data_IF_491919847688
#
_entry.id   IF_491919847688
#
_cell.length_a   1.000
_cell.length_b   1.000
_cell.length_c   1.000
_cell.angle_alpha   90.00
_cell.angle_beta   90.00
_cell.angle_gamma   90.00
#
_symmetry.space_group_name_H-M   'P 1'
#
loop_
_entity.id
_entity.type
_entity.pdbx_description
1 polymer ?
#
# COMPACT_ATOMS: atom_id res chain seq x y z
N UNK A 1 13.54 36.91 27.18
CA UNK A 1 12.08 36.45 27.39
C UNK A 1 12.25 34.65 26.46
N UNK A 2 11.88 33.99 26.99
CA UNK A 2 11.62 32.17 27.11
C UNK A 2 11.09 31.89 25.81
N UNK A 3 11.17 30.90 25.30
CA UNK A 3 10.44 29.69 24.70
C UNK A 3 11.21 28.73 25.15
N UNK A 4 11.21 27.84 25.91
CA UNK A 4 11.23 26.18 25.86
C UNK A 4 10.13 25.46 24.81
N UNK A 5 10.28 24.43 24.87
CA UNK A 5 9.19 23.49 23.74
C UNK A 5 9.43 23.14 22.35
N UNK A 6 10.09 21.87 21.78
CA UNK A 6 9.23 20.71 22.26
C UNK A 6 10.51 19.61 21.74
N UNK A 7 10.68 18.46 22.91
CA UNK A 7 11.34 17.41 22.30
C UNK A 7 10.43 16.22 22.22
N UNK A 8 9.85 15.69 21.29
CA UNK A 8 8.57 14.66 21.49
C UNK A 8 9.09 13.94 20.34
N UNK A 9 9.82 12.70 20.70
CA UNK A 9 9.85 11.32 20.32
C UNK A 9 8.65 10.69 19.68
N UNK A 10 9.07 10.02 18.10
CA UNK A 10 8.55 9.64 17.52
C UNK A 10 9.41 8.02 17.00
N UNK A 11 8.70 7.31 18.48
CA UNK A 11 8.89 6.00 17.92
C UNK A 11 7.85 5.32 17.63
N UNK A 12 7.19 4.09 16.39
CA UNK A 12 6.61 3.07 16.45
C UNK A 12 5.45 3.59 15.43
N UNK A 13 6.59 2.73 14.00
CA UNK A 13 5.19 2.40 13.31
C UNK A 13 6.04 0.84 12.62
N UNK A 14 6.47 -0.20 13.36
CA UNK A 14 6.28 -0.93 12.59
C UNK A 14 5.02 -1.65 12.16
N UNK A 15 4.36 -1.74 11.14
CA UNK A 15 3.02 -2.73 10.96
C UNK A 15 2.76 -2.63 9.59
N UNK A 16 2.94 -4.19 9.09
CA UNK A 16 1.81 -4.71 8.40
C UNK A 16 3.07 -4.85 6.69
N UNK A 17 3.97 -5.47 6.86
CA UNK A 17 3.60 -5.97 5.18
C UNK A 17 3.36 -7.45 5.20
N UNK A 18 1.75 -7.76 4.99
CA UNK A 18 1.64 -8.86 4.22
C UNK A 18 1.80 -8.48 2.63
N UNK A 19 2.63 -8.97 2.22
CA UNK A 19 2.67 -9.33 0.75
C UNK A 19 1.52 -10.72 0.18
N UNK A 20 0.37 -10.21 -0.47
CA UNK A 20 -0.89 -10.90 -0.57
C UNK A 20 0.35 -11.12 -2.53
N UNK A 21 1.19 -11.75 -3.02
CA UNK A 21 1.16 -12.14 -3.87
C UNK A 21 0.24 -12.85 -4.80
N UNK A 22 -0.20 -12.39 -6.13
CA UNK A 22 -0.94 -12.88 -6.75
C UNK A 22 -0.02 -13.25 -8.47
N UNK A 23 -0.14 -14.19 -8.43
CA UNK A 23 0.28 -15.03 -9.93
C UNK A 23 -0.80 -16.26 -9.70
N UNK A 24 -1.76 -16.31 -11.04
CA UNK A 24 -1.76 -16.79 -12.23
C UNK A 24 -1.34 -18.93 -12.02
N UNK A 25 -2.43 -19.47 -12.22
CA UNK A 25 -3.47 -19.45 -13.19
C UNK A 25 -2.97 -20.67 -14.15
N UNK A 26 -3.29 -22.08 -13.22
CA UNK A 26 -3.99 -22.54 -15.08
C UNK A 26 -4.14 -23.79 -14.67
N UNK A 27 -5.17 -24.49 -15.75
CA UNK A 27 -5.40 -25.85 -15.89
C UNK A 27 -6.23 -26.44 -14.83
N UNK A 28 -7.67 -26.75 -14.92
CA UNK A 28 -8.26 -28.24 -15.52
C UNK A 28 -8.21 -29.14 -14.62
N UNK A 29 -9.48 -29.84 -13.87
CA UNK A 29 -9.58 -30.29 -13.15
C UNK A 29 -11.04 -30.73 -12.93
N UNK A 30 -11.99 -31.12 -13.81
CA UNK A 30 -13.59 -31.66 -13.54
C UNK A 30 -13.55 -32.72 -12.32
N UNK A 31 -14.51 -31.84 -11.62
CA UNK A 31 -15.46 -32.95 -10.66
C UNK A 31 -16.36 -32.77 -9.85
N UNK A 32 -17.34 -33.03 -10.74
CA UNK A 32 -18.98 -32.33 -10.03
C UNK A 32 -19.24 -33.40 -8.93
N UNK A 33 -19.26 -32.49 -7.72
CA UNK A 33 -19.96 -33.37 -6.51
C UNK A 33 -21.31 -32.80 -6.29
N UNK A 34 -21.86 -34.18 -6.93
CA UNK A 34 -23.79 -34.46 -6.66
C UNK A 34 -23.81 -34.16 -4.84
N UNK A 35 -24.62 -33.43 -4.72
CA UNK A 35 -25.29 -32.79 -3.02
C UNK A 35 -26.82 -33.72 -3.07
N UNK A 36 -26.79 -34.92 -3.36
CA UNK A 36 -27.93 -35.84 -3.33
C UNK A 36 -28.47 -35.94 -2.24
N UNK A 37 -29.18 -35.59 -1.19
CA UNK A 37 -29.45 -35.68 -0.33
C UNK A 37 -30.64 -36.94 0.05
N UNK A 38 -29.88 -37.84 0.06
CA UNK A 38 -30.32 -39.55 0.02
C UNK A 38 -31.34 -39.44 1.71
N UNK A 39 -32.39 -39.28 1.56
CA UNK A 39 -32.91 -39.43 3.08
C UNK A 39 -33.11 -40.84 3.03
N UNK A 40 -32.63 -42.15 3.56
CA UNK A 40 -33.14 -42.97 4.12
C UNK A 40 -33.76 -43.48 5.06
N UNK A 41 -34.78 -43.73 4.58
CA UNK A 41 -35.90 -44.13 6.01
C UNK A 41 -35.88 -45.76 5.55
N UNK A 42 -35.33 -46.66 6.34
CA UNK A 42 -34.74 -47.86 6.84
C UNK A 42 -36.16 -48.74 6.81
N UNK A 43 -36.56 -49.65 6.43
CA UNK A 43 -37.52 -50.57 6.01
C UNK A 43 -37.33 -51.26 7.63
N UNK A 44 -38.45 -51.38 8.78
CA UNK A 44 -38.71 -52.41 9.67
C UNK A 44 -40.11 -52.99 8.70
N UNK A 45 -39.69 -54.55 9.06
CA UNK A 45 -40.36 -55.51 8.35
C UNK A 45 -41.88 -55.65 9.43
N UNK A 46 -42.83 -55.42 9.17
CA UNK A 46 -44.06 -55.92 10.34
C UNK A 46 -44.48 -57.13 9.17
N UNK A 47 -44.26 -58.07 10.75
CA UNK A 47 -44.60 -59.48 10.15
C UNK A 47 -45.78 -59.90 9.35
N UNK A 48 -46.38 -60.91 8.62
CA UNK A 48 -47.86 -60.83 7.93
C UNK A 48 -48.80 -61.36 9.07
N UNK A 49 -50.01 -60.23 9.19
CA UNK A 49 -51.19 -60.75 9.63
C UNK A 49 -51.90 -61.88 8.63
N UNK A 50 -52.30 -62.55 8.91
CA UNK A 50 -53.44 -63.47 8.66
C UNK A 50 -54.54 -62.68 7.48
N UNK A 51 -54.80 -63.23 6.47
CA UNK A 51 -56.48 -62.62 6.23
C UNK A 51 -57.60 -62.87 6.90
N UNK A 52 -58.24 -61.84 7.62
CA UNK A 52 -59.08 -62.06 8.53
C UNK A 52 -60.47 -62.10 7.56
N UNK A 53 -61.25 -62.78 7.49
CA UNK A 53 -62.43 -63.21 6.88
C UNK A 53 -63.60 -61.68 7.21
N UNK A 54 -63.48 -61.02 6.20
CA UNK A 54 -64.90 -59.86 5.98
C UNK A 54 -66.33 -61.00 6.03
N UNK A 55 -67.11 -60.16 7.59
CA UNK A 55 -68.78 -60.95 7.31
C UNK A 55 -69.15 -60.13 5.44
N UNK A 56 -70.35 -60.83 4.95
CA UNK A 56 -71.19 -59.88 3.81
C UNK A 56 -71.75 -58.53 4.62
N UNK A 57 -71.39 -57.71 4.35
CA UNK A 57 -72.42 -56.29 4.92
C UNK A 57 -72.53 -55.86 3.27
N UNK A 58 -73.48 -56.54 2.64
CA UNK A 58 -73.70 -55.94 1.62
C UNK A 58 -75.13 -55.40 1.68
N UNK A 59 -75.60 -54.01 1.91
CA UNK A 59 -76.24 -53.43 1.03
C UNK A 59 -76.58 -51.73 1.51
N UNK A 60 -76.21 -51.69 3.08
CA UNK A 60 -76.44 -50.38 3.20
C UNK A 60 -75.44 -49.36 3.09
N UNK A 61 -74.25 -49.99 3.32
CA UNK A 61 -73.09 -49.13 2.93
C UNK A 61 -72.64 -48.57 1.76
N UNK A 62 -73.46 -49.14 0.97
CA UNK A 62 -73.51 -48.48 -0.94
C UNK A 62 -74.24 -47.52 -0.90
N UNK A 63 -75.02 -46.80 -0.34
CA UNK A 63 -75.81 -46.01 -0.12
C UNK A 63 -75.11 -44.53 0.04
N UNK A 64 -74.52 -44.91 1.63
CA UNK A 64 -73.77 -43.64 2.35
C UNK A 64 -72.61 -43.45 1.48
N UNK A 65 -71.92 -44.47 0.79
CA UNK A 65 -70.83 -44.59 0.16
C UNK A 65 -70.60 -43.50 -1.82
N UNK A 66 -72.21 -43.74 -1.99
CA UNK A 66 -72.38 -42.73 -2.95
C UNK A 66 -72.62 -41.45 -2.63
N UNK A 67 -73.41 -41.21 -0.99
CA UNK A 67 -73.59 -39.01 -1.28
C UNK A 67 -72.21 -39.08 -0.84
N UNK A 68 -71.42 -40.15 -0.27
CA UNK A 68 -69.88 -39.80 0.15
C UNK A 68 -68.79 -39.46 -0.78
N UNK A 69 -69.11 -40.32 -1.90
CA UNK A 69 -68.35 -40.17 -3.07
C UNK A 69 -69.15 -38.51 -4.14
N UNK A 70 -70.00 -38.46 -4.45
CA UNK A 70 -70.62 -36.70 -4.38
C UNK A 70 -70.36 -36.05 -3.88
N UNK A 71 -70.21 -35.57 -2.27
CA UNK A 71 -69.30 -34.71 -1.71
C UNK A 71 -68.16 -35.07 -1.92
N UNK A 72 -67.40 -35.70 -2.00
CA UNK A 72 -66.03 -35.60 -2.20
C UNK A 72 -65.70 -35.29 -3.45
N UNK A 73 -65.93 -35.33 -4.60
CA UNK A 73 -66.40 -34.68 -6.10
C UNK A 73 -66.33 -33.28 -6.03
N UNK A 74 -67.32 -32.53 -5.31
CA UNK A 74 -67.43 -31.56 -5.23
C UNK A 74 -66.49 -30.81 -4.02
N UNK A 75 -65.76 -31.51 -2.84
CA UNK A 75 -64.67 -30.77 -2.35
C UNK A 75 -63.42 -31.10 -3.28
N UNK A 76 -63.53 -31.91 -4.13
CA UNK A 76 -62.33 -32.28 -4.76
C UNK A 76 -62.39 -31.24 -6.16
N UNK A 77 -63.73 -30.82 -6.57
CA UNK A 77 -63.02 -29.52 -7.88
C UNK A 77 -63.21 -28.19 -6.78
N UNK A 78 -63.20 -28.20 -5.66
CA UNK A 78 -63.17 -26.70 -5.28
C UNK A 78 -61.59 -26.79 -4.77
N UNK A 79 -61.14 -27.68 -4.06
CA UNK A 79 -59.71 -27.88 -3.95
C UNK A 79 -59.23 -27.90 -5.18
N UNK A 80 -59.21 -28.18 -6.56
CA UNK A 80 -58.81 -28.45 -7.38
C UNK A 80 -58.41 -26.91 -8.47
N UNK A 81 -59.68 -25.96 -8.14
CA UNK A 81 -59.28 -24.54 -8.50
C UNK A 81 -58.86 -24.02 -7.90
N UNK A 82 -59.04 -23.80 -6.07
CA UNK A 82 -58.00 -23.78 -5.42
C UNK A 82 -56.72 -23.50 -5.87
N UNK A 83 -56.37 -25.03 -5.91
CA UNK A 83 -55.05 -25.04 -6.55
C UNK A 83 -54.78 -24.39 -7.74
N UNK A 84 -55.51 -24.46 -8.91
CA UNK A 84 -55.28 -23.62 -9.74
C UNK A 84 -54.80 -22.06 -9.62
N UNK A 85 -55.34 -21.31 -8.77
CA UNK A 85 -55.24 -19.62 -8.40
C UNK A 85 -54.53 -19.78 -7.62
N UNK A 86 -54.30 -20.90 -6.32
CA UNK A 86 -52.37 -20.62 -6.12
C UNK A 86 -51.49 -20.71 -6.97
N UNK A 87 -51.46 -21.54 -8.06
CA UNK A 87 -50.62 -21.98 -8.78
C UNK A 87 -50.49 -20.53 -9.52
N UNK A 88 -51.62 -19.62 -10.10
CA UNK A 88 -51.43 -18.41 -10.44
C UNK A 88 -50.48 -17.34 -10.33
N UNK A 89 -51.20 -17.40 -8.98
CA UNK A 89 -51.01 -16.34 -7.78
C UNK A 89 -49.21 -16.64 -7.64
N UNK A 90 -48.83 -17.99 -7.56
CA UNK A 90 -47.44 -18.12 -6.98
C UNK A 90 -46.77 -17.85 -8.22
N UNK A 91 -46.83 -18.08 -9.20
CA UNK A 91 -46.61 -17.65 -10.74
C UNK A 91 -46.43 -16.41 -11.29
N UNK A 92 -47.41 -15.36 -10.82
CA UNK A 92 -47.01 -14.01 -10.61
C UNK A 92 -46.36 -13.08 -9.65
N UNK A 93 -46.23 -13.91 -8.03
CA UNK A 93 -45.34 -13.61 -7.43
C UNK A 93 -43.80 -14.05 -7.62
N UNK A 94 -43.64 -14.93 -8.36
CA UNK A 94 -42.29 -15.39 -9.44
C UNK A 94 -41.89 -14.56 -9.91
N UNK A 95 -42.85 -14.78 -10.77
CA UNK A 95 -42.18 -13.29 -11.94
C UNK A 95 -42.08 -12.02 -11.31
N UNK A 96 -42.88 -11.49 -10.60
CA UNK A 96 -42.68 -9.83 -9.71
C UNK A 96 -41.36 -9.92 -8.77
N UNK A 97 -41.11 -11.17 -7.85
CA UNK A 97 -39.59 -10.92 -7.46
C UNK A 97 -38.71 -11.43 -8.26
N UNK A 98 -38.79 -11.89 -9.37
CA UNK A 98 -36.96 -12.42 -9.97
C UNK A 98 -36.94 -10.74 -11.03
N UNK A 99 -38.33 -9.90 -11.23
CA UNK A 99 -37.63 -8.54 -11.50
C UNK A 99 -37.45 -7.80 -10.59
N UNK A 100 -38.08 -7.81 -9.43
CA UNK A 100 -37.24 -7.11 -8.30
C UNK A 100 -36.03 -7.36 -8.37
N UNK A 101 -35.57 -8.54 -8.32
CA UNK A 101 -34.17 -9.41 -8.18
C UNK A 101 -33.31 -8.79 -9.24
N UNK A 102 -33.94 -8.95 -10.35
CA UNK A 102 -32.77 -8.32 -11.41
C UNK A 102 -32.89 -6.68 -11.58
N UNK A 103 -33.33 -5.72 -11.18
CA UNK A 103 -33.65 -4.34 -11.16
C UNK A 103 -32.77 -4.27 -9.89
N UNK A 104 -32.68 -4.77 -8.81
CA UNK A 104 -31.95 -4.68 -7.47
C UNK A 104 -30.46 -5.14 -8.02
N UNK A 105 -30.00 -6.26 -8.72
CA UNK A 105 -28.82 -6.51 -9.53
C UNK A 105 -28.47 -5.49 -10.56
N UNK A 106 -29.19 -4.89 -10.62
CA UNK A 106 -28.79 -4.09 -12.14
C UNK A 106 -28.47 -2.28 -11.42
N UNK A 107 -28.94 -2.39 -10.51
CA UNK A 107 -28.94 -0.98 -9.60
C UNK A 107 -27.10 -1.19 -9.15
N UNK A 108 -27.46 -1.99 -7.73
CA UNK A 108 -26.40 -2.84 -7.57
C UNK A 108 -25.07 -2.83 -8.12
N UNK A 109 -25.11 -3.43 -9.56
CA UNK A 109 -24.07 -3.60 -10.71
C UNK A 109 -23.46 -1.70 -11.06
N UNK A 110 -24.31 -0.61 -11.23
CA UNK A 110 -24.31 0.23 -11.47
C UNK A 110 -23.66 1.13 -10.46
N UNK A 111 -24.28 1.29 -9.39
CA UNK A 111 -23.60 1.77 -7.91
C UNK A 111 -22.62 1.16 -7.35
N UNK A 112 -22.20 0.13 -7.66
CA UNK A 112 -20.53 -0.92 -7.56
C UNK A 112 -19.32 -0.43 -8.40
N UNK A 113 -20.35 0.15 -9.85
CA UNK A 113 -19.22 0.61 -10.71
C UNK A 113 -18.60 1.92 -10.88
N UNK A 114 -19.52 3.05 -10.22
CA UNK A 114 -19.48 4.13 -10.16
C UNK A 114 -18.39 4.48 -8.50
N UNK A 115 -18.95 3.68 -7.62
CA UNK A 115 -18.17 3.46 -6.48
C UNK A 115 -16.81 3.32 -7.04
N UNK A 116 -16.80 2.23 -7.47
CA UNK A 116 -15.37 1.86 -8.27
C UNK A 116 -14.37 2.86 -9.19
N UNK A 117 -15.56 3.38 -9.90
CA UNK A 117 -14.56 4.68 -10.48
C UNK A 117 -13.96 5.36 -9.82
N UNK A 118 -15.37 6.49 -8.67
CA UNK A 118 -14.99 7.34 -7.72
C UNK A 118 -13.30 6.92 -6.73
N UNK A 119 -13.45 5.62 -6.21
CA UNK A 119 -12.44 5.16 -5.56
C UNK A 119 -11.03 5.64 -6.50
N UNK A 120 -11.25 5.13 -7.34
CA UNK A 120 -9.89 4.98 -8.18
C UNK A 120 -9.19 6.56 -8.28
N UNK A 121 -10.36 7.57 -8.99
CA UNK A 121 -10.15 8.85 -9.14
C UNK A 121 -9.54 9.10 -8.12
N UNK A 122 -9.90 9.54 -6.60
CA UNK A 122 -9.84 9.48 -5.09
C UNK A 122 -8.17 9.00 -4.74
N UNK A 123 -8.12 7.78 -5.54
CA UNK A 123 -6.83 7.37 -5.32
C UNK A 123 -5.85 7.30 -5.70
N UNK A 124 -5.87 7.92 -7.16
CA UNK A 124 -4.95 8.42 -8.19
C UNK A 124 -4.84 9.99 -7.48
N UNK A 125 -5.88 10.78 -7.13
CA UNK A 125 -5.57 11.96 -6.72
C UNK A 125 -4.68 12.22 -4.95
N UNK A 126 -4.90 10.85 -3.97
CA UNK A 126 -4.11 11.34 -3.37
C UNK A 126 -2.94 10.73 -3.52
N UNK A 127 -2.13 9.89 -5.01
CA UNK A 127 -1.00 9.28 -4.62
C UNK A 127 -0.45 10.68 -5.44
N UNK A 128 -1.01 11.54 -6.09
CA UNK A 128 -0.11 12.00 -6.42
C UNK A 128 0.09 13.47 -5.64
N UNK A 129 -0.99 13.68 -4.74
CA UNK A 129 -0.71 14.88 -3.61
C UNK A 129 0.62 14.21 -2.65
N UNK A 130 0.49 13.06 -2.61
CA UNK A 130 1.79 12.30 -1.72
C UNK A 130 3.10 12.20 -2.51
N UNK A 131 3.33 12.11 -3.82
CA UNK A 131 4.57 12.18 -4.70
C UNK A 131 4.58 13.80 -5.05
N UNK A 132 3.79 14.71 -4.58
CA UNK A 132 4.28 16.35 -5.01
C UNK A 132 4.88 16.65 -3.49
N UNK A 133 4.09 16.21 -2.47
CA UNK A 133 4.98 15.98 -1.56
C UNK A 133 6.06 15.79 -0.68
N UNK A 134 6.26 14.64 -1.77
CA UNK A 134 7.61 13.82 -1.53
C UNK A 134 8.60 15.13 -2.32
N UNK A 135 8.39 15.46 -3.45
CA UNK A 135 9.87 15.78 -4.64
C UNK A 135 9.47 17.40 -4.00
N UNK A 136 8.83 18.12 -2.83
CA UNK A 136 9.10 19.28 -2.26
C UNK A 136 9.93 19.16 -0.91
N UNK A 137 10.03 17.60 -0.22
CA UNK A 137 10.88 17.66 0.64
C UNK A 137 12.05 17.32 0.07
N UNK A 138 11.88 16.63 -1.09
CA UNK A 138 13.03 16.33 -1.61
C UNK A 138 14.32 17.60 -1.64
N UNK A 139 13.68 18.46 -2.45
CA UNK A 139 14.27 19.67 -2.56
C UNK A 139 14.87 20.27 -1.16
N UNK A 140 14.35 20.68 -0.15
CA UNK A 140 14.59 20.94 1.11
C UNK A 140 15.64 19.94 1.65
N UNK A 141 15.64 18.41 2.00
CA UNK A 141 16.71 17.67 2.08
C UNK A 141 17.96 17.67 1.41
N UNK A 142 17.89 17.76 0.05
CA UNK A 142 19.18 18.15 -1.01
C UNK A 142 19.73 19.41 -0.34
N UNK A 143 18.79 21.08 -0.22
CA UNK A 143 19.57 21.37 0.28
C UNK A 143 20.33 21.44 1.46
N UNK A 144 19.59 21.40 2.51
CA UNK A 144 20.45 20.73 3.66
C UNK A 144 21.35 20.06 3.40
N UNK A 145 21.59 18.91 2.76
CA UNK A 145 22.72 18.36 2.35
C UNK A 145 23.94 19.28 1.79
N UNK A 146 23.88 19.60 0.73
CA UNK A 146 25.17 20.97 0.24
C UNK A 146 25.44 21.45 1.34
N UNK A 147 24.36 22.64 2.65
CA UNK A 147 24.93 23.12 3.23
C UNK A 147 25.78 22.39 4.36
N UNK A 148 25.57 21.08 4.63
CA UNK A 148 26.30 20.31 5.72
C UNK A 148 27.77 20.26 4.52
N UNK A 149 27.75 19.64 3.75
CA UNK A 149 28.82 19.39 2.90
C UNK A 149 30.15 20.82 2.36
N UNK A 150 29.13 22.24 2.52
CA UNK A 150 29.51 23.36 2.50
C UNK A 150 30.47 23.63 3.63
N UNK A 151 29.99 23.25 4.95
CA UNK A 151 30.38 23.48 6.52
C UNK A 151 31.51 22.37 6.08
N UNK A 152 31.70 21.55 5.55
CA UNK A 152 32.90 19.84 5.99
C UNK A 152 34.22 20.75 5.05
N UNK A 153 33.27 21.08 4.10
CA UNK A 153 34.77 21.94 2.94
C UNK A 153 34.96 23.27 3.58
N UNK A 154 34.81 24.26 4.29
CA UNK A 154 34.80 25.11 5.58
C UNK A 154 35.93 24.72 6.31
N UNK A 155 35.49 23.71 7.00
CA UNK A 155 36.62 23.21 8.33
C UNK A 155 37.64 22.49 7.71
N UNK A 156 37.67 22.09 6.89
CA UNK A 156 39.17 21.02 5.94
C UNK A 156 39.98 22.28 5.81
N UNK A 157 39.16 23.26 4.85
CA UNK A 157 39.63 24.72 4.57
C UNK A 157 40.46 25.29 5.63
N UNK A 158 40.51 25.16 6.75
CA UNK A 158 40.83 26.01 8.01
C UNK A 158 41.90 24.60 8.69
N UNK A 159 41.58 23.71 8.71
CA UNK A 159 42.86 22.66 8.72
C UNK A 159 43.92 22.69 8.00
N UNK A 160 44.14 22.66 6.64
CA UNK A 160 44.69 22.89 5.45
C UNK A 160 45.81 24.50 5.98
N UNK A 161 45.10 25.59 6.36
CA UNK A 161 45.39 26.47 7.07
C UNK A 161 46.44 26.63 7.75
N UNK A 162 46.14 25.55 8.96
CA UNK A 162 46.39 25.24 10.27
C UNK A 162 48.18 24.56 9.97
N UNK A 163 48.17 23.34 9.28
CA UNK A 163 48.92 22.60 8.95
C UNK A 163 49.75 23.52 7.66
N UNK A 164 49.46 24.35 6.73
CA UNK A 164 50.21 25.38 6.36
C UNK A 164 51.56 25.89 6.59
N UNK A 165 50.87 26.49 8.10
CA UNK A 165 51.29 27.71 9.23
C UNK A 165 52.32 26.59 9.89
N UNK A 166 52.52 25.25 10.08
CA UNK A 166 52.91 24.17 10.46
C UNK A 166 54.09 23.28 9.38
N UNK A 167 54.51 24.16 8.34
CA UNK A 167 55.27 24.02 6.95
C UNK A 167 54.85 22.33 6.63
N UNK A 168 53.62 22.30 6.50
CA UNK A 168 53.25 21.31 6.42
C UNK A 168 52.82 21.20 4.60
N UNK A 169 53.33 20.42 3.35
CA UNK A 169 53.00 20.85 2.53
C UNK A 169 51.52 20.49 2.09
N UNK A 170 50.66 20.95 1.90
CA UNK A 170 49.23 21.01 1.70
C UNK A 170 48.73 21.30 0.22
N UNK A 171 49.65 21.41 -0.66
CA UNK A 171 49.53 21.72 -2.16
C UNK A 171 48.36 20.43 -2.80
N UNK A 172 48.29 19.57 -2.93
CA UNK A 172 47.70 18.29 -3.28
C UNK A 172 46.14 18.36 -2.31
N UNK A 173 46.05 18.32 -1.40
CA UNK A 173 44.90 18.37 -0.58
C UNK A 173 43.93 19.81 -0.84
N UNK A 174 44.77 21.17 -1.44
CA UNK A 174 44.14 22.08 -1.88
C UNK A 174 43.82 21.92 -3.48
N UNK A 175 44.44 21.26 -4.18
CA UNK A 175 43.74 20.84 -5.26
C UNK A 175 42.36 20.08 -5.43
N UNK A 176 42.35 19.10 -4.30
CA UNK A 176 41.13 18.29 -4.31
C UNK A 176 40.05 19.13 -3.67
N UNK A 177 40.26 20.18 -2.96
CA UNK A 177 39.71 20.99 -2.15
C UNK A 177 38.80 22.02 -3.28
N UNK A 178 39.87 22.60 -3.91
CA UNK A 178 38.86 23.31 -5.42
C UNK A 178 38.12 22.21 -6.16
N UNK A 179 38.30 21.21 -6.13
CA UNK A 179 37.73 20.42 -7.14
C UNK A 179 36.57 20.08 -6.22
N UNK A 180 36.75 20.10 -5.31
CA UNK A 180 35.01 19.87 -4.37
C UNK A 180 34.18 20.98 -4.11
N UNK A 181 34.66 21.87 -4.57
CA UNK A 181 33.83 22.91 -4.69
C UNK A 181 33.07 23.79 -6.08
N UNK A 182 34.02 23.11 -6.97
CA UNK A 182 33.64 23.29 -8.39
C UNK A 182 32.48 22.11 -8.19
N UNK A 183 31.96 20.98 -8.00
CA UNK A 183 31.12 19.78 -7.83
C UNK A 183 30.09 20.48 -6.81
N UNK A 184 30.13 21.38 -5.57
CA UNK A 184 29.15 21.57 -4.48
C UNK A 184 28.31 23.05 -5.59
N UNK A 185 28.94 23.33 -6.46
CA UNK A 185 28.13 24.59 -7.23
C UNK A 185 27.55 24.22 -8.39
N UNK A 186 28.73 22.99 -8.97
CA UNK A 186 27.21 22.09 -9.57
C UNK A 186 26.27 21.44 -9.06
N UNK A 187 26.21 20.50 -7.96
CA UNK A 187 25.30 20.52 -6.94
C UNK A 187 24.14 21.60 -6.70
N UNK A 188 24.67 22.81 -6.09
CA UNK A 188 23.67 23.85 -6.05
C UNK A 188 22.62 24.03 -7.20
N UNK A 189 22.85 24.20 -8.80
CA UNK A 189 22.35 24.69 -9.84
C UNK A 189 22.07 23.23 -9.90
N UNK A 190 22.28 21.76 -10.00
CA UNK A 190 21.34 20.64 -10.01
C UNK A 190 20.07 20.84 -8.77
N UNK A 191 20.48 21.00 -7.87
CA UNK A 191 18.90 21.48 -6.47
C UNK A 191 18.04 22.80 -6.63
N UNK A 192 18.39 23.80 -7.70
CA UNK A 192 17.88 24.44 -7.83
C UNK A 192 17.04 24.06 -8.90
N UNK A 193 17.63 23.32 -9.77
CA UNK A 193 16.69 22.98 -11.10
C UNK A 193 15.70 21.20 -10.75
N UNK A 194 16.02 20.84 -9.18
CA UNK A 194 15.09 20.38 -9.05
C UNK A 194 13.68 21.11 -8.02
N UNK A 195 14.09 22.52 -7.42
CA UNK A 195 13.11 23.01 -6.86
C UNK A 195 12.31 23.91 -8.09
N UNK A 196 12.74 24.10 -9.19
CA UNK A 196 11.92 24.61 -10.40
C UNK A 196 11.10 23.51 -11.06
N UNK A 197 11.95 22.46 -11.00
CA UNK A 197 10.98 20.86 -11.62
C UNK A 197 9.55 20.74 -10.54
N UNK A 198 10.26 20.98 -9.25
CA UNK A 198 9.05 21.30 -7.98
C UNK A 198 7.78 22.12 -8.35
N UNK A 199 8.01 22.89 -8.06
CA UNK A 199 7.11 24.44 -9.02
C UNK A 199 6.64 24.18 -9.71
N UNK A 200 7.08 23.80 -11.12
CA UNK A 200 6.50 23.12 -12.30
C UNK A 200 5.60 22.04 -12.54
N UNK A 201 5.34 21.65 -11.70
CA UNK A 201 4.49 20.10 -10.70
C UNK A 201 3.06 20.78 -10.50
N UNK A 202 2.96 22.15 -9.67
CA UNK A 202 1.92 22.76 -9.68
C UNK A 202 1.32 23.39 -10.57
N UNK A 203 1.68 23.36 -12.19
CA UNK A 203 1.00 24.48 -13.32
C UNK A 203 0.78 23.41 -14.38
N UNK A 204 1.48 22.24 -14.05
CA UNK A 204 1.84 21.21 -15.41
C UNK A 204 0.52 20.66 -15.48
N UNK A 205 0.07 20.44 -17.11
CA UNK A 205 -1.58 19.58 -17.07
C UNK A 205 -1.05 17.84 -17.31
N UNK A 206 0.52 17.69 -17.30
CA UNK A 206 1.08 16.48 -17.06
C UNK A 206 1.47 15.86 -16.10
N UNK A 207 1.23 16.16 -15.03
CA UNK A 207 1.62 16.09 -13.37
C UNK A 207 2.17 14.72 -13.40
N UNK A 208 2.03 13.72 -13.94
CA UNK A 208 2.70 12.48 -13.69
C UNK A 208 4.48 12.67 -14.28
N UNK A 209 4.46 13.18 -15.54
CA UNK A 209 5.86 13.49 -16.41
C UNK A 209 6.73 14.29 -15.60
N UNK A 210 6.15 15.55 -14.93
CA UNK A 210 6.51 16.69 -14.13
C UNK A 210 7.20 15.78 -13.15
N UNK A 211 6.32 15.05 -12.29
CA UNK A 211 7.04 14.31 -11.67
C UNK A 211 8.29 13.30 -11.56
N UNK A 212 8.08 12.56 -12.57
CA UNK A 212 9.33 11.71 -12.66
C UNK A 212 10.77 12.35 -13.04
N UNK A 213 10.31 13.54 -13.99
CA UNK A 213 11.77 14.53 -14.48
C UNK A 213 11.86 15.08 -13.12
N UNK A 214 11.60 15.80 -12.17
CA UNK A 214 11.87 15.96 -11.03
C UNK A 214 12.37 15.22 -10.10
N UNK A 215 11.92 13.66 -9.99
CA UNK A 215 12.78 12.60 -9.65
C UNK A 215 13.57 12.53 -10.14
N UNK A 216 14.31 12.29 -11.59
CA UNK A 216 15.94 12.48 -12.27
C UNK A 216 16.59 13.55 -11.77
N UNK A 217 16.46 14.49 -11.66
CA UNK A 217 16.87 15.78 -11.42
C UNK A 217 17.16 15.82 -9.85
N UNK A 218 16.36 15.19 -9.16
CA UNK A 218 16.95 14.87 -7.79
C UNK A 218 18.02 13.84 -7.28
N UNK A 219 17.78 12.80 -8.15
CA UNK A 219 18.69 11.61 -8.52
C UNK A 219 20.00 12.33 -8.67
N UNK A 220 20.60 12.87 -9.87
CA UNK A 220 21.57 13.86 -10.62
C UNK A 220 22.04 14.95 -9.48
N UNK A 221 21.30 15.52 -8.55
CA UNK A 221 21.78 16.31 -7.76
C UNK A 221 22.51 15.27 -6.40
N UNK A 222 21.34 14.56 -5.75
CA UNK A 222 22.23 13.84 -4.94
C UNK A 222 23.91 12.98 -5.43
N UNK A 223 23.86 12.58 -6.50
CA UNK A 223 25.05 12.11 -7.19
C UNK A 223 26.41 13.29 -7.09
N UNK A 224 25.67 14.28 -7.59
CA UNK A 224 26.49 15.58 -7.67
C UNK A 224 27.24 16.04 -6.09
N UNK A 225 26.01 15.92 -5.25
CA UNK A 225 26.50 16.23 -3.63
C UNK A 225 27.26 15.12 -3.28
N UNK A 226 27.28 13.65 -3.47
CA UNK A 226 28.19 12.56 -3.20
C UNK A 226 29.60 12.69 -4.07
N UNK A 227 29.74 13.09 -4.90
CA UNK A 227 31.03 13.59 -5.83
C UNK A 227 31.39 14.58 -4.53
N UNK A 228 31.11 15.53 -4.51
CA UNK A 228 31.98 16.39 -3.99
C UNK A 228 32.40 16.47 -2.55
N UNK A 229 31.18 15.34 -1.49
CA UNK A 229 31.73 14.91 -0.63
C UNK A 229 32.81 14.02 -0.88
N UNK A 230 33.14 13.08 -1.88
CA UNK A 230 34.14 12.49 -2.14
C UNK A 230 35.72 12.98 -2.17
N UNK A 231 35.29 14.35 -2.92
CA UNK A 231 36.67 15.22 -3.22
C UNK A 231 37.08 15.56 -2.14
N UNK A 232 36.35 15.98 -0.66
CA UNK A 232 36.59 16.65 0.44
C UNK A 232 37.17 15.46 1.11
N UNK A 233 36.93 13.61 1.08
CA UNK A 233 37.30 13.00 1.55
C UNK A 233 38.70 12.58 1.24
N UNK A 234 38.97 13.01 -0.11
CA UNK A 234 40.48 12.72 -0.58
C UNK A 234 41.17 14.08 -0.37
N UNK A 235 40.63 14.95 -0.16
CA UNK A 235 41.07 15.93 0.23
C UNK A 235 41.92 15.84 1.76
N UNK A 236 41.04 15.38 2.79
CA UNK A 236 41.65 15.12 4.02
C UNK A 236 42.70 13.96 3.79
N UNK A 237 41.93 12.68 3.00
CA UNK A 237 43.20 11.78 2.96
C UNK A 237 44.72 12.30 2.37
N UNK A 238 44.94 12.71 1.35
CA UNK A 238 45.83 13.57 1.34
C UNK A 238 47.02 14.09 2.13
N UNK A 239 46.41 14.56 3.23
CA UNK A 239 46.98 15.06 4.40
C UNK A 239 47.47 14.62 5.39
N UNK A 240 46.80 13.08 5.38
CA UNK A 240 46.72 11.77 6.62
C UNK A 240 48.09 11.44 6.62
N UNK A 241 48.84 11.17 5.54
CA UNK A 241 50.15 10.46 5.27
C UNK A 241 51.48 11.21 5.66
N UNK A 242 51.19 12.49 6.08
CA UNK A 242 52.36 13.45 6.65
C UNK A 242 52.09 13.31 8.09
N UNK A 243 50.83 13.13 9.51
CA UNK A 243 50.79 13.43 10.14
C UNK A 243 51.61 12.32 11.19
N UNK A 244 52.37 11.45 10.64
CA UNK A 244 53.77 10.40 11.28
C UNK A 244 54.63 10.83 10.97
N UNK A 245 54.99 12.26 11.14
CA UNK A 245 55.82 13.07 11.66
C UNK A 245 56.03 12.85 13.25
N UNK A 246 57.82 12.35 13.42
CA UNK A 246 57.71 11.85 15.06
C UNK A 246 57.42 13.82 16.07
N UNK A 247 56.36 13.81 16.67
CA UNK A 247 56.25 15.14 17.41
C UNK A 247 57.75 15.43 17.87
N UNK A 248 58.18 16.43 17.30
CA UNK A 248 59.40 17.46 17.86
C UNK A 248 59.04 17.27 19.69
N UNK A 249 60.20 16.50 20.28
CA UNK A 249 59.93 16.43 21.60
C UNK A 249 59.99 18.17 22.12
N UNK A 250 58.57 18.33 23.22
CA UNK A 250 58.94 19.59 23.71
C UNK A 250 59.93 19.35 24.94
N UNK A 251 61.57 20.07 25.19
CA UNK A 251 61.68 20.37 26.10
C UNK A 251 61.41 20.94 26.66
N UNK A 252 60.80 20.54 28.03
CA UNK A 252 59.87 21.38 29.02
C UNK A 252 61.59 21.95 29.54
N UNK A 253 62.00 23.28 29.67
CA UNK A 253 62.63 24.10 30.24
C UNK A 253 62.79 23.48 31.62
N UNK A 254 63.69 23.29 32.47
CA UNK A 254 63.71 23.20 33.87
C UNK A 254 62.91 24.45 34.55
N UNK A 255 62.52 24.36 35.45
CA UNK A 255 61.94 25.17 36.54
C UNK A 255 62.81 25.51 37.43
N UNK A 256 63.70 26.38 37.43
CA UNK A 256 64.75 26.57 38.26
C UNK A 256 64.03 27.19 39.40
N UNK A 257 64.03 26.42 40.60
CA UNK A 257 63.89 26.70 41.78
C UNK A 257 64.78 27.58 42.92
N UNK A 258 64.13 28.98 43.07
CA UNK A 258 64.92 29.80 43.91
C UNK A 258 65.01 30.11 44.82
N UNK A 259 65.14 29.42 46.10
CA UNK A 259 64.53 29.72 47.48
C UNK A 259 65.72 30.63 48.07
N UNK A 260 64.88 31.95 48.36
CA UNK A 260 64.99 33.21 49.27
C UNK A 260 65.12 32.84 50.68
#
# INVERSE_FOLDING_TARGET
MNKKISIVLITLFAFGALSASAETGDATGATGTAGTVTTTNTGAGVPGLSPRQMPPIRKEIRGEVRVLKASSTEVRKEMRDNMKDIRASTTIMRENMRKEMESRREHLRASTTEMRMKIKDEAELKRFDAKKKRVELLGTLLDAAVARVQKLSDRVSMGLDKLAAQGVDVSTSRGHLADAKTELDEARTKVLAVKVAADAILTSTNQKEAIKNAESLAKDAKKAIEDAHRSIAEAISAVKPGLRKPRSATTTPPTATTTQ
#
